data_IF_110499900998
#
_entry.id   IF_110499900998
#
_cell.length_a   1.000
_cell.length_b   1.000
_cell.length_c   1.000
_cell.angle_alpha   90.00
_cell.angle_beta   90.00
_cell.angle_gamma   90.00
#
_symmetry.space_group_name_H-M   'P 1'
#
loop_
_entity.id
_entity.type
_entity.pdbx_description
1 polymer ?
#
# COMPACT_ATOMS: atom_id res chain seq x y z
N UNK A 1 -34.30 8.60 104.10
CA UNK A 1 -33.99 9.67 103.62
C UNK A 1 -34.23 8.58 101.87
N UNK A 2 -34.54 9.97 101.02
CA UNK A 2 -34.63 9.39 99.59
C UNK A 2 -33.25 9.23 98.76
N UNK A 3 -33.23 8.41 97.80
CA UNK A 3 -32.79 8.55 96.52
C UNK A 3 -31.43 9.34 95.50
N UNK A 4 -30.50 8.45 95.51
CA UNK A 4 -29.79 9.09 94.92
C UNK A 4 -28.81 8.09 94.33
N UNK A 5 -29.18 7.19 93.00
CA UNK A 5 -28.64 6.41 92.20
C UNK A 5 -28.01 7.40 91.34
N UNK A 6 -26.59 7.02 91.10
CA UNK A 6 -25.69 7.85 90.20
C UNK A 6 -26.11 7.33 88.82
N UNK A 7 -26.74 8.46 88.39
CA UNK A 7 -27.40 8.32 86.91
C UNK A 7 -26.76 8.91 85.56
N UNK A 8 -25.33 9.16 86.22
CA UNK A 8 -24.06 9.87 85.09
C UNK A 8 -23.49 8.68 84.99
N UNK A 9 -23.39 7.81 84.58
CA UNK A 9 -22.24 6.91 83.80
C UNK A 9 -21.94 7.60 82.29
N UNK A 10 -21.29 8.08 82.29
CA UNK A 10 -20.46 9.05 81.04
C UNK A 10 -20.50 7.74 79.95
N UNK A 11 -21.79 7.88 79.30
CA UNK A 11 -21.68 7.27 77.84
C UNK A 11 -20.88 7.83 75.98
N UNK A 12 -19.92 9.18 76.75
CA UNK A 12 -19.31 9.46 75.59
C UNK A 12 -17.87 8.68 74.82
N UNK A 13 -17.70 8.24 75.70
CA UNK A 13 -16.57 7.51 74.98
C UNK A 13 -16.43 5.88 74.17
N UNK A 14 -17.57 6.03 73.47
CA UNK A 14 -17.72 4.67 72.63
C UNK A 14 -17.70 5.30 71.01
N UNK A 15 -17.48 6.81 70.61
CA UNK A 15 -17.13 7.38 69.59
C UNK A 15 -15.85 6.96 68.75
N UNK A 16 -15.12 6.07 68.79
CA UNK A 16 -13.98 5.84 68.31
C UNK A 16 -13.47 4.37 67.63
N UNK A 17 -14.60 4.02 67.44
CA UNK A 17 -14.98 2.65 66.41
C UNK A 17 -15.02 2.70 65.31
N UNK A 18 -14.25 3.01 64.22
CA UNK A 18 -14.85 3.08 62.43
C UNK A 18 -13.60 3.66 61.67
N UNK A 19 -12.23 3.65 62.18
CA UNK A 19 -11.54 3.60 61.65
C UNK A 19 -10.52 2.39 60.89
N UNK A 20 -10.99 2.27 59.42
CA UNK A 20 -10.63 1.45 58.85
C UNK A 20 -9.02 1.64 58.61
N UNK A 21 -8.32 0.26 59.19
CA UNK A 21 -6.59 0.30 59.26
C UNK A 21 -6.37 0.96 57.71
N UNK A 22 -6.13 2.09 57.61
CA UNK A 22 -5.26 2.47 56.41
C UNK A 22 -4.00 2.03 56.62
N UNK A 23 -3.40 0.85 56.32
CA UNK A 23 -1.76 0.29 56.18
C UNK A 23 -1.16 1.57 55.23
N UNK A 24 -0.43 2.02 56.00
CA UNK A 24 0.24 3.66 55.92
C UNK A 24 1.35 2.74 54.91
N UNK A 25 1.27 2.08 53.71
CA UNK A 25 2.69 1.13 52.32
C UNK A 25 3.00 2.87 53.00
N UNK A 26 4.48 1.95 52.67
CA UNK A 26 5.96 3.10 53.13
C UNK A 26 5.79 3.96 51.53
N UNK A 27 6.23 5.01 52.16
CA UNK A 27 6.09 5.57 50.63
C UNK A 27 7.21 5.09 49.21
N UNK A 28 8.19 4.42 49.50
CA UNK A 28 8.76 3.58 48.60
C UNK A 28 7.92 2.37 48.00
N UNK A 29 7.50 1.74 49.13
CA UNK A 29 6.93 0.39 48.35
C UNK A 29 5.26 1.10 47.57
N UNK A 30 5.23 2.42 48.15
CA UNK A 30 3.44 2.61 47.01
C UNK A 30 4.09 3.02 45.68
N UNK A 31 5.40 3.45 45.31
CA UNK A 31 6.32 3.96 44.33
C UNK A 31 6.17 3.12 43.35
N UNK A 32 7.04 1.71 43.85
CA UNK A 32 7.06 0.53 43.06
C UNK A 32 5.40 -0.52 42.94
N UNK A 33 5.00 0.32 43.39
CA UNK A 33 3.01 -0.23 42.86
C UNK A 33 2.58 0.40 41.82
N UNK A 34 2.87 1.88 41.65
CA UNK A 34 2.50 2.40 41.05
C UNK A 34 3.16 2.43 39.86
N UNK A 35 4.19 2.63 39.65
CA UNK A 35 5.19 2.13 38.26
C UNK A 35 4.79 0.33 37.89
N UNK A 36 4.89 -0.36 38.30
CA UNK A 36 3.89 -1.69 38.00
C UNK A 36 2.65 -1.25 37.62
N UNK A 37 1.53 -0.86 38.48
CA UNK A 37 0.53 -0.44 37.42
C UNK A 37 0.60 -0.15 35.92
N UNK A 38 0.84 1.24 36.30
CA UNK A 38 1.66 2.05 34.71
C UNK A 38 1.87 1.39 33.93
N UNK A 39 2.70 0.54 34.00
CA UNK A 39 3.42 -0.32 32.75
C UNK A 39 2.45 -1.43 32.71
N UNK A 40 1.58 -1.67 33.57
CA UNK A 40 0.72 -3.30 33.34
C UNK A 40 -0.64 -2.41 32.12
N UNK A 41 -1.09 -1.22 32.47
CA UNK A 41 -2.06 -0.99 31.89
C UNK A 41 -1.44 0.39 30.49
N UNK A 42 -0.69 1.31 30.72
CA UNK A 42 -0.32 1.71 29.61
C UNK A 42 1.11 1.32 29.11
N UNK A 43 1.62 0.14 29.32
CA UNK A 43 3.06 -0.06 29.07
C UNK A 43 4.13 0.94 29.12
N UNK A 44 4.27 2.31 29.91
CA UNK A 44 5.44 3.13 30.05
C UNK A 44 5.55 3.45 31.83
N UNK A 45 6.76 3.97 31.87
CA UNK A 45 6.84 4.40 33.25
C UNK A 45 5.67 5.77 33.99
N UNK A 46 5.27 5.83 34.82
CA UNK A 46 4.81 7.25 35.25
C UNK A 46 5.64 8.15 35.26
N UNK A 47 5.32 9.24 34.86
CA UNK A 47 5.96 11.03 35.27
C UNK A 47 6.28 11.35 36.27
N UNK A 48 7.40 12.27 36.80
CA UNK A 48 7.34 12.55 37.75
C UNK A 48 6.50 13.23 38.89
N UNK A 49 6.09 13.92 37.77
CA UNK A 49 4.26 14.36 38.04
C UNK A 49 3.23 13.25 38.56
N UNK A 50 3.26 12.23 38.15
CA UNK A 50 2.23 10.99 38.11
C UNK A 50 2.49 10.48 38.92
N UNK A 51 3.65 10.20 39.25
CA UNK A 51 4.04 9.32 40.63
C UNK A 51 4.07 10.37 41.82
N UNK A 52 4.26 11.30 41.29
CA UNK A 52 4.36 12.44 43.11
C UNK A 52 2.93 12.40 43.44
N UNK A 53 1.97 12.82 42.11
CA UNK A 53 0.43 12.31 42.52
C UNK A 53 -0.13 11.16 43.58
N UNK A 54 0.03 10.22 42.60
CA UNK A 54 -0.31 9.04 43.28
C UNK A 54 0.51 8.44 44.69
N UNK A 55 1.85 9.21 44.87
CA UNK A 55 2.58 8.42 46.02
C UNK A 55 2.08 9.25 47.41
N UNK A 56 1.70 10.00 47.40
CA UNK A 56 0.77 10.85 48.25
C UNK A 56 -0.78 11.26 48.38
N UNK A 57 -0.91 10.62 47.25
CA UNK A 57 -2.58 10.65 46.97
C UNK A 57 -3.12 9.65 48.49
N UNK A 58 -4.82 9.96 48.68
CA UNK A 58 -5.28 8.69 48.72
C UNK A 58 -6.18 7.56 48.43
N UNK A 59 -5.29 7.66 47.25
CA UNK A 59 -6.14 6.65 45.97
C UNK A 59 -6.03 5.31 46.82
N UNK A 60 -6.44 4.31 46.49
CA UNK A 60 -6.11 2.63 46.86
C UNK A 60 -5.31 1.80 45.00
N UNK A 61 -5.02 0.84 45.34
CA UNK A 61 -4.18 0.43 44.12
C UNK A 61 -5.53 -0.04 43.39
N UNK A 62 -6.21 -0.16 43.10
CA UNK A 62 -7.77 -0.14 42.62
C UNK A 62 -8.08 0.76 41.56
N UNK A 63 -8.55 1.80 42.60
CA UNK A 63 -8.79 2.96 42.48
C UNK A 63 -7.70 3.82 41.05
N UNK A 64 -6.75 3.24 41.19
CA UNK A 64 -5.68 3.85 40.46
C UNK A 64 -6.11 3.07 39.33
N UNK A 65 -5.76 1.66 39.26
CA UNK A 65 -6.08 1.17 37.97
C UNK A 65 -7.25 1.32 36.99
N UNK A 66 -8.61 1.40 37.51
CA UNK A 66 -9.53 2.15 37.25
C UNK A 66 -9.69 3.28 36.71
N UNK A 67 -9.20 4.16 37.47
CA UNK A 67 -8.83 5.62 36.60
C UNK A 67 -7.67 5.74 35.55
N UNK A 68 -6.91 4.70 35.40
CA UNK A 68 -5.76 4.50 34.17
C UNK A 68 -6.55 4.36 32.89
N UNK A 69 -7.27 2.65 33.40
CA UNK A 69 -8.52 2.11 31.90
C UNK A 69 -9.39 3.54 31.43
N UNK A 70 -9.86 4.02 32.18
CA UNK A 70 -10.87 5.46 31.79
C UNK A 70 -10.52 6.41 31.28
N UNK A 71 -8.52 6.66 31.10
CA UNK A 71 -8.03 7.33 30.70
C UNK A 71 -8.19 7.68 29.30
N UNK A 72 -7.67 9.06 28.77
CA UNK A 72 -8.19 9.19 27.13
C UNK A 72 -6.69 8.10 26.65
N UNK A 73 -5.58 8.56 27.51
CA UNK A 73 -4.30 7.67 27.26
C UNK A 73 -4.73 6.49 26.77
N UNK A 74 -4.97 5.77 27.63
CA UNK A 74 -5.58 4.18 27.33
C UNK A 74 -6.48 3.81 26.29
N UNK A 75 -7.07 4.79 26.25
CA UNK A 75 -8.36 4.51 24.64
C UNK A 75 -7.55 4.82 24.00
N UNK A 76 -6.34 6.04 23.61
CA UNK A 76 -5.77 6.35 22.07
C UNK A 76 -5.25 5.31 22.13
N UNK A 77 -4.42 4.54 23.32
CA UNK A 77 -3.28 3.26 22.55
C UNK A 77 -4.18 2.42 21.80
N UNK A 78 -5.52 1.94 22.95
CA UNK A 78 -6.65 1.15 21.91
C UNK A 78 -7.07 1.01 20.26
N UNK A 79 -7.36 2.32 20.49
CA UNK A 79 -7.60 3.01 19.31
C UNK A 79 -6.41 3.17 17.90
N UNK A 80 -5.27 3.27 18.28
CA UNK A 80 -3.76 3.07 18.00
C UNK A 80 -3.71 2.09 17.40
N UNK A 81 -3.72 1.28 18.41
CA UNK A 81 -3.38 -0.64 18.24
C UNK A 81 -4.35 -1.41 17.32
N UNK A 82 -5.54 -0.78 17.22
CA UNK A 82 -6.96 -1.34 16.19
C UNK A 82 -6.07 -0.47 14.66
N UNK A 83 -5.73 0.46 14.45
CA UNK A 83 -4.87 0.94 13.45
C UNK A 83 -3.53 0.61 12.68
N UNK A 84 -2.53 -0.30 13.63
CA UNK A 84 -1.38 -1.19 13.37
C UNK A 84 -1.64 -2.13 11.88
N UNK A 85 -3.27 -3.06 12.23
CA UNK A 85 -2.92 -4.63 11.15
C UNK A 85 -3.25 -3.36 9.73
N UNK A 86 -4.02 -3.01 9.97
CA UNK A 86 -4.87 -1.50 8.49
C UNK A 86 -3.40 -1.03 7.99
N UNK A 87 -2.36 -0.02 8.66
CA UNK A 87 -1.32 0.10 7.85
C UNK A 87 -0.38 -0.96 7.46
N UNK A 88 -0.40 -1.83 8.02
CA UNK A 88 0.59 -2.61 7.14
C UNK A 88 0.29 -3.16 5.79
N UNK A 89 -1.33 -3.51 5.73
CA UNK A 89 -1.63 -3.68 4.65
C UNK A 89 -1.48 -2.78 3.53
N UNK A 90 -2.06 -1.35 4.14
CA UNK A 90 -1.84 0.23 3.13
C UNK A 90 -0.30 -0.29 2.92
N UNK A 91 0.84 -0.48 3.80
CA UNK A 91 2.05 -0.12 3.79
C UNK A 91 2.66 -1.14 2.10
N UNK A 92 1.97 -2.29 2.54
CA UNK A 92 1.93 -3.06 1.35
C UNK A 92 1.19 -2.99 -0.07
N UNK A 93 0.29 -2.20 0.10
CA UNK A 93 -0.28 -1.95 -1.01
C UNK A 93 0.39 -0.89 -1.76
N UNK A 94 0.79 -0.19 -1.10
CA UNK A 94 1.87 1.67 -1.56
C UNK A 94 3.29 0.70 -1.91
N UNK A 95 3.93 -0.09 -1.33
CA UNK A 95 5.05 -0.78 -2.35
C UNK A 95 4.43 -1.42 -3.71
N UNK A 96 2.85 -2.00 -3.86
CA UNK A 96 2.80 -2.41 -4.89
C UNK A 96 2.54 -1.43 -5.74
N UNK A 97 1.86 -0.29 -5.45
CA UNK A 97 1.44 0.89 -6.17
C UNK A 97 2.88 1.21 -6.78
N UNK A 98 4.36 1.78 -5.86
CA UNK A 98 5.57 1.94 -6.05
C UNK A 98 6.55 1.31 -7.47
N UNK A 99 6.38 -0.11 -6.85
CA UNK A 99 6.33 -1.01 -8.27
C UNK A 99 5.99 -1.09 -9.77
N UNK A 100 5.03 -1.25 -9.62
CA UNK A 100 4.14 -1.01 -10.70
C UNK A 100 4.28 0.88 -11.39
N UNK A 101 4.49 1.85 -10.88
CA UNK A 101 4.75 2.84 -11.15
C UNK A 101 6.18 2.61 -11.83
N UNK A 102 7.36 2.03 -10.75
CA UNK A 102 8.49 2.43 -11.44
C UNK A 102 8.69 1.51 -12.79
N UNK A 103 7.98 0.21 -12.96
CA UNK A 103 7.84 -0.54 -14.39
C UNK A 103 7.73 0.26 -14.80
N UNK A 104 6.10 1.02 -15.15
CA UNK A 104 5.40 1.77 -16.15
C UNK A 104 6.44 3.09 -16.41
N UNK A 105 7.49 3.49 -15.62
CA UNK A 105 8.22 4.38 -16.14
C UNK A 105 9.75 4.11 -16.94
N UNK A 106 10.03 3.00 -16.42
CA UNK A 106 11.11 1.57 -17.44
C UNK A 106 10.47 1.71 -18.89
N UNK A 107 9.81 1.01 -18.81
CA UNK A 107 8.28 0.77 -20.34
C UNK A 107 8.22 1.94 -20.84
N UNK A 108 8.32 3.34 -20.03
CA UNK A 108 7.69 4.70 -21.12
C UNK A 108 9.35 5.11 -21.70
N UNK A 109 10.33 4.78 -20.95
CA UNK A 109 11.50 5.20 -20.88
C UNK A 109 12.31 4.53 -22.12
N UNK A 110 11.82 3.12 -22.55
CA UNK A 110 12.37 2.62 -23.32
C UNK A 110 11.73 2.80 -24.75
N UNK A 111 10.43 3.16 -23.98
CA UNK A 111 9.82 3.39 -25.50
C UNK A 111 10.21 4.79 -25.86
N UNK A 112 10.50 5.66 -25.43
CA UNK A 112 10.86 7.23 -25.92
C UNK A 112 12.46 6.45 -26.55
N UNK A 113 13.03 5.42 -26.31
CA UNK A 113 14.24 5.77 -26.72
C UNK A 113 14.11 4.74 -28.50
N UNK A 114 13.55 3.73 -28.20
CA UNK A 114 13.01 3.70 -29.35
C UNK A 114 11.99 4.20 -30.40
N UNK A 115 11.36 5.24 -30.14
CA UNK A 115 10.91 6.22 -30.92
C UNK A 115 12.01 7.26 -31.07
N UNK A 116 13.03 7.37 -30.41
CA UNK A 116 13.90 8.41 -31.10
C UNK A 116 14.90 7.59 -31.64
N UNK A 117 15.22 6.03 -31.97
CA UNK A 117 15.84 5.23 -32.79
C UNK A 117 15.08 5.63 -34.19
N UNK A 118 13.83 5.27 -34.12
CA UNK A 118 13.23 5.67 -35.17
C UNK A 118 13.06 6.84 -36.14
N UNK A 119 12.89 7.83 -35.27
CA UNK A 119 12.35 9.88 -35.93
C UNK A 119 13.66 9.47 -36.35
N UNK A 120 15.38 8.95 -35.76
CA UNK A 120 16.58 9.31 -36.39
C UNK A 120 17.21 8.67 -38.04
N UNK A 121 16.11 7.49 -37.64
CA UNK A 121 16.21 6.57 -39.16
C UNK A 121 15.40 7.20 -40.22
N UNK A 122 14.16 7.61 -39.29
CA UNK A 122 13.68 8.18 -40.67
C UNK A 122 14.57 9.47 -41.50
N UNK A 123 14.63 10.63 -40.50
CA UNK A 123 15.45 11.68 -41.04
C UNK A 123 16.85 11.00 -41.70
N UNK A 124 17.36 9.77 -41.38
CA UNK A 124 18.44 9.69 -42.36
C UNK A 124 17.82 9.28 -43.98
N UNK A 125 16.92 8.86 -44.00
CA UNK A 125 15.81 8.08 -45.07
C UNK A 125 15.50 9.42 -45.96
N UNK A 126 15.39 10.57 -45.23
CA UNK A 126 15.11 12.08 -45.86
C UNK A 126 16.10 12.46 -46.23
N UNK A 127 17.36 12.71 -45.56
CA UNK A 127 18.24 12.97 -46.11
C UNK A 127 18.98 12.18 -47.45
N UNK A 128 18.85 11.27 -47.27
CA UNK A 128 19.02 10.37 -48.55
C UNK A 128 17.91 10.47 -49.26
N UNK A 129 16.65 10.56 -49.62
CA UNK A 129 16.49 11.21 -50.53
C UNK A 129 16.19 12.43 -51.11
N UNK A 130 16.67 13.27 -50.28
CA UNK A 130 17.03 14.78 -50.93
C UNK A 130 18.70 14.49 -51.27
N UNK A 131 19.32 13.80 -51.13
CA UNK A 131 20.44 13.42 -51.75
C UNK A 131 20.29 13.37 -53.18
N UNK A 132 19.36 12.20 -53.44
CA UNK A 132 18.59 11.56 -54.58
C UNK A 132 18.23 12.30 -55.52
N UNK A 133 17.24 13.55 -55.12
CA UNK A 133 16.33 14.46 -55.26
C UNK A 133 17.70 15.39 -55.82
N UNK A 134 18.18 16.04 -55.29
CA UNK A 134 19.34 17.13 -55.58
C UNK A 134 20.50 16.85 -56.25
N UNK A 135 20.51 15.49 -57.28
CA UNK A 135 21.17 14.80 -58.05
C UNK A 135 20.81 15.04 -59.11
N UNK A 136 20.82 16.54 -60.27
CA UNK A 136 19.87 16.14 -61.70
C UNK A 136 20.55 15.21 -63.06
N UNK A 137 21.50 14.65 -62.34
CA UNK A 137 22.64 13.86 -62.83
C UNK A 137 22.64 12.40 -62.42
N UNK A 138 21.61 11.87 -61.54
CA UNK A 138 21.08 10.57 -61.29
C UNK A 138 20.63 9.82 -61.99
N UNK A 139 20.93 9.81 -63.11
CA UNK A 139 19.94 8.78 -64.39
C UNK A 139 19.97 7.65 -64.12
N UNK A 140 18.78 6.81 -63.53
CA UNK A 140 19.07 5.32 -63.40
C UNK A 140 20.09 4.23 -64.69
N UNK A 141 20.51 3.58 -64.16
CA UNK A 141 21.34 2.89 -65.14
C UNK A 141 20.85 1.90 -66.31
N UNK A 142 20.66 1.88 -67.17
CA UNK A 142 19.71 1.04 -68.29
C UNK A 142 19.57 0.41 -67.50
N UNK A 143 19.81 -0.95 -67.03
CA UNK A 143 19.85 -1.98 -65.92
C UNK A 143 18.83 -1.66 -65.50
N UNK A 144 18.64 -0.50 -64.77
CA UNK A 144 17.50 -0.52 -63.41
C UNK A 144 16.52 -0.40 -64.08
N UNK A 145 16.27 0.70 -65.14
CA UNK A 145 14.99 0.80 -65.86
C UNK A 145 14.38 -0.41 -66.51
N UNK A 146 15.28 -1.56 -66.44
CA UNK A 146 14.69 -2.67 -67.25
C UNK A 146 13.89 -4.05 -65.99
N UNK A 147 14.99 -3.78 -64.77
CA UNK A 147 14.30 -4.43 -63.76
C UNK A 147 13.16 -4.04 -62.76
N UNK A 148 12.66 -2.70 -63.28
CA UNK A 148 10.90 -2.41 -62.76
C UNK A 148 10.23 -2.82 -63.78
N UNK A 149 10.55 -2.77 -64.99
CA UNK A 149 9.90 -3.26 -66.09
C UNK A 149 9.48 -5.03 -66.21
N UNK A 150 10.43 -5.54 -65.38
CA UNK A 150 10.06 -7.00 -65.43
C UNK A 150 9.33 -7.52 -64.22
N UNK A 151 9.13 -6.57 -63.33
CA UNK A 151 7.97 -6.77 -62.28
C UNK A 151 6.92 -7.05 -62.37
N UNK A 152 6.51 -6.00 -63.37
CA UNK A 152 5.14 -5.81 -64.07
C UNK A 152 4.58 -7.06 -64.66
N UNK A 153 5.37 -7.25 -65.89
CA UNK A 153 4.97 -8.62 -66.24
C UNK A 153 5.00 -10.07 -65.73
N UNK A 154 5.82 -10.03 -64.70
CA UNK A 154 5.71 -11.26 -63.85
C UNK A 154 4.04 -11.68 -62.48
N UNK A 155 4.08 -10.28 -61.88
CA UNK A 155 2.56 -10.19 -61.31
C UNK A 155 1.42 -10.86 -61.93
N UNK A 156 1.15 -10.45 -63.22
CA UNK A 156 0.33 -10.80 -63.99
C UNK A 156 0.17 -12.16 -64.18
N UNK A 157 1.12 -13.50 -64.47
CA UNK A 157 0.84 -14.31 -64.62
C UNK A 157 0.92 -14.95 -63.28
N UNK A 158 1.37 -14.49 -62.18
CA UNK A 158 0.57 -15.38 -60.78
C UNK A 158 -0.71 -15.59 -60.60
N UNK A 159 -1.08 -13.93 -61.01
CA UNK A 159 -2.61 -14.24 -60.29
C UNK A 159 -3.39 -15.23 -61.85
N UNK A 160 -2.69 -15.60 -62.86
CA UNK A 160 -4.07 -16.10 -63.92
C UNK A 160 -3.79 -17.47 -63.43
N UNK A 161 -2.79 -18.10 -63.00
CA UNK A 161 -2.39 -19.26 -62.37
C UNK A 161 -3.23 -19.73 -61.68
N UNK A 162 -3.38 -19.24 -60.21
CA UNK A 162 -4.24 -19.53 -58.80
C UNK A 162 -5.79 -19.32 -59.50
N UNK A 163 -6.50 -18.50 -60.55
CA UNK A 163 -7.40 -18.57 -60.80
C UNK A 163 -7.83 -19.69 -61.72
N UNK A 164 -6.71 -20.20 -61.84
CA UNK A 164 -7.45 -21.45 -63.00
C UNK A 164 -6.92 -23.04 -62.48
N UNK A 165 -6.22 -22.72 -61.19
CA UNK A 165 -6.45 -24.05 -60.32
C UNK A 165 -7.35 -23.93 -58.95
N UNK A 166 -8.19 -22.94 -58.74
CA UNK A 166 -8.94 -22.59 -58.32
C UNK A 166 -10.47 -23.40 -58.95
N UNK A 167 -10.39 -22.77 -60.23
CA UNK A 167 -11.38 -23.25 -61.57
C UNK A 167 -11.49 -24.64 -61.29
N UNK A 168 -10.05 -25.34 -61.82
CA UNK A 168 -10.22 -26.74 -61.64
C UNK A 168 -10.58 -27.46 -60.21
N UNK A 169 -10.75 -27.10 -59.06
CA UNK A 169 -10.68 -27.58 -57.96
C UNK A 169 -12.49 -27.77 -58.06
N UNK A 170 -13.05 -26.92 -58.19
CA UNK A 170 -14.65 -26.49 -58.15
C UNK A 170 -15.17 -26.98 -59.08
N UNK A 171 -14.43 -27.56 -60.21
CA UNK A 171 -14.85 -28.17 -61.47
C UNK A 171 -14.80 -29.86 -60.81
N UNK A 172 -13.98 -29.98 -59.77
CA UNK A 172 -13.67 -31.63 -59.52
C UNK A 172 -14.60 -31.66 -58.61
N UNK A 173 -15.16 -30.92 -57.75
CA UNK A 173 -16.30 -31.04 -56.61
C UNK A 173 -17.53 -30.90 -56.92
N UNK A 174 -17.61 -30.06 -58.19
CA UNK A 174 -19.11 -30.44 -59.09
C UNK A 174 -19.42 -31.73 -59.84
N UNK A 175 -18.00 -32.52 -60.45
CA UNK A 175 -18.07 -33.72 -60.64
C UNK A 175 -18.30 -35.00 -59.95
N UNK A 176 -17.83 -34.90 -58.70
CA UNK A 176 -17.43 -35.63 -57.25
C UNK A 176 -19.26 -35.46 -56.97
N UNK A 177 -19.93 -34.36 -56.93
CA UNK A 177 -21.00 -34.18 -56.37
C UNK A 177 -22.61 -34.75 -57.71
N UNK A 178 -22.09 -35.05 -58.74
CA UNK A 178 -23.22 -35.06 -59.89
C UNK A 178 -22.50 -36.88 -60.23
N UNK A 179 -21.77 -37.26 -59.98
CA UNK A 179 -21.60 -38.89 -60.46
C UNK A 179 -21.41 -39.50 -58.84
N UNK A 180 -22.21 -39.18 -58.06
CA UNK A 180 -22.06 -40.43 -56.65
C UNK A 180 -23.53 -40.79 -56.34
#
# INVERSE_FOLDING_TARGET
MLNGEDFFKDKNDEFSGGGSSSFSVSPSQRVSMIEKIFDEVLGRKPSSRESAYYKYGVMKENEIYLKLLKSDEHKKILEDAKKVPNMEDELRDLRISERKLIQSREDLKSEMLSSQTLLNEKNLMINELREKVSNPYDLPSQVEKYEEGFDIFNSQKGVQRNQKEQKRSLLREIVNLLFK
#
